data_IF_994141097420
#
_entry.id   IF_994141097420
#
_cell.length_a   1.000
_cell.length_b   1.000
_cell.length_c   1.000
_cell.angle_alpha   90.00
_cell.angle_beta   90.00
_cell.angle_gamma   90.00
#
_symmetry.space_group_name_H-M   'P 1'
#
loop_
_entity.id
_entity.type
_entity.pdbx_description
1 polymer ?
#
# COMPACT_ATOMS: atom_id res chain seq x y z
N UNK A 1 9.40 6.54 16.96
CA UNK A 1 9.45 5.28 17.62
C UNK A 1 9.74 5.60 19.44
N UNK A 2 8.80 5.35 20.36
CA UNK A 2 8.16 5.91 21.14
C UNK A 2 8.87 4.68 21.92
N UNK A 3 9.67 4.79 23.76
CA UNK A 3 10.13 3.85 24.82
C UNK A 3 10.26 3.95 25.91
N UNK A 4 10.56 4.48 26.47
CA UNK A 4 9.88 5.16 27.97
C UNK A 4 8.49 5.86 28.51
N UNK A 5 8.14 6.46 27.25
CA UNK A 5 6.90 7.18 26.98
C UNK A 5 5.85 6.21 27.49
N UNK A 6 5.49 4.56 26.48
CA UNK A 6 5.05 3.81 26.50
C UNK A 6 5.27 2.63 27.45
N UNK A 7 6.43 2.68 28.41
CA UNK A 7 6.92 1.50 28.87
C UNK A 7 5.68 1.52 30.38
N UNK A 8 5.78 0.57 30.69
CA UNK A 8 4.93 0.08 32.12
C UNK A 8 5.07 1.49 32.95
N UNK A 9 5.87 1.95 33.61
CA UNK A 9 6.52 2.99 34.00
C UNK A 9 5.97 4.67 33.83
N UNK A 10 5.24 4.51 32.65
CA UNK A 10 5.41 5.57 32.08
C UNK A 10 4.05 6.66 32.35
N UNK A 11 4.00 7.80 32.23
CA UNK A 11 2.88 8.60 33.32
C UNK A 11 1.23 8.34 32.58
N UNK A 12 1.96 8.27 31.05
CA UNK A 12 0.75 8.66 30.01
C UNK A 12 1.08 7.89 28.40
N UNK A 13 0.57 6.61 28.57
CA UNK A 13 1.50 5.71 27.40
C UNK A 13 0.73 6.14 26.61
N UNK A 14 -0.91 6.43 26.59
CA UNK A 14 -2.04 6.31 25.81
C UNK A 14 -2.01 8.04 24.94
N UNK A 15 -1.51 8.71 25.58
CA UNK A 15 -1.16 10.04 25.19
C UNK A 15 -0.48 10.03 24.86
N UNK A 16 0.75 9.65 24.79
CA UNK A 16 1.91 9.86 24.23
C UNK A 16 1.53 9.01 22.25
N UNK A 17 1.28 8.05 22.24
CA UNK A 17 0.84 7.33 21.50
C UNK A 17 0.02 8.45 20.53
N UNK A 18 -1.01 8.50 21.00
CA UNK A 18 -2.39 9.52 20.60
C UNK A 18 -1.29 10.92 19.75
N UNK A 19 -0.76 11.68 20.56
CA UNK A 19 -0.18 12.75 20.41
C UNK A 19 1.22 11.99 19.03
N UNK A 20 1.84 10.95 19.21
CA UNK A 20 2.76 10.87 17.61
C UNK A 20 1.58 10.79 16.58
N UNK A 21 0.50 9.97 16.94
CA UNK A 21 0.17 9.67 16.13
C UNK A 21 -0.33 10.95 14.80
N UNK A 22 -1.09 11.88 15.61
CA UNK A 22 -1.87 13.26 15.19
C UNK A 22 0.13 13.99 14.80
N UNK A 23 0.95 13.65 15.41
CA UNK A 23 1.81 14.75 14.59
C UNK A 23 2.41 14.12 13.60
N UNK A 24 2.25 12.53 13.32
CA UNK A 24 2.85 11.84 11.85
C UNK A 24 1.24 12.56 10.91
N UNK A 25 0.07 12.36 11.43
CA UNK A 25 -0.57 12.61 10.17
C UNK A 25 -0.79 13.89 9.84
N UNK A 26 0.05 14.76 10.32
CA UNK A 26 0.03 16.52 9.83
C UNK A 26 0.96 16.84 9.41
N UNK A 27 2.06 15.96 9.59
CA UNK A 27 3.68 15.31 8.71
C UNK A 27 3.05 14.97 7.28
N UNK A 28 2.88 14.08 7.22
CA UNK A 28 2.35 13.23 6.25
C UNK A 28 1.59 14.00 5.05
N UNK A 29 0.36 15.00 5.81
CA UNK A 29 -0.43 16.52 5.06
C UNK A 29 0.37 17.16 4.02
N UNK A 30 1.60 17.30 5.02
CA UNK A 30 2.45 18.61 3.93
C UNK A 30 3.76 17.75 3.00
N UNK A 31 3.79 16.38 3.00
CA UNK A 31 4.39 16.12 2.12
C UNK A 31 3.91 16.58 0.47
N UNK A 32 4.83 16.87 -0.83
CA UNK A 32 4.52 16.42 -1.71
C UNK A 32 5.17 15.77 -2.79
N UNK A 33 4.67 14.40 -2.57
CA UNK A 33 4.60 12.98 -3.21
C UNK A 33 4.72 12.94 -4.11
N UNK A 34 4.76 13.78 -5.13
CA UNK A 34 4.93 14.08 -6.77
C UNK A 34 6.22 14.54 -6.98
N UNK A 35 6.99 15.55 -5.82
CA UNK A 35 8.45 16.00 -5.64
C UNK A 35 9.22 14.81 -5.29
N UNK A 36 8.45 13.97 -4.36
CA UNK A 36 9.73 12.91 -3.79
C UNK A 36 9.44 11.84 -4.55
N UNK A 37 8.59 11.01 -5.47
CA UNK A 37 8.44 10.24 -6.09
C UNK A 37 9.63 11.07 -7.53
N UNK A 38 9.67 11.96 -7.98
CA UNK A 38 10.53 12.22 -8.48
C UNK A 38 12.07 12.27 -8.40
N UNK A 39 12.35 12.73 -7.13
CA UNK A 39 13.53 12.47 -6.52
C UNK A 39 14.06 11.04 -6.66
N UNK A 40 13.12 10.43 -6.05
CA UNK A 40 13.51 8.57 -6.10
C UNK A 40 13.47 8.01 -7.12
N UNK A 41 12.87 8.48 -7.81
CA UNK A 41 13.14 8.08 -9.85
C UNK A 41 14.38 8.21 -10.20
N UNK A 42 15.40 9.70 -10.06
CA UNK A 42 15.95 10.24 -10.69
C UNK A 42 17.30 9.52 -10.10
N UNK A 43 17.15 9.60 -8.79
CA UNK A 43 18.56 9.03 -7.93
C UNK A 43 18.50 7.10 -7.84
N UNK A 44 17.64 6.47 -8.81
CA UNK A 44 17.36 5.00 -8.38
C UNK A 44 19.06 4.62 -9.40
N UNK A 45 19.57 3.50 -8.84
CA UNK A 45 20.76 2.99 -9.69
C UNK A 45 20.02 2.93 -11.16
N UNK A 46 20.76 2.08 -12.26
CA UNK A 46 20.98 2.12 -13.33
C UNK A 46 21.69 0.89 -13.43
N UNK A 47 20.90 -0.55 -14.34
CA UNK A 47 19.99 -0.49 -14.35
C UNK A 47 18.80 -0.37 -13.05
N UNK A 48 17.16 -0.25 -13.72
CA UNK A 48 16.53 -0.27 -12.57
C UNK A 48 15.90 -2.10 -12.51
N UNK A 49 15.92 -2.04 -11.28
CA UNK A 49 15.09 -3.25 -11.65
C UNK A 49 13.86 -3.51 -11.64
N UNK A 50 13.14 -4.70 -11.75
CA UNK A 50 12.02 -4.67 -12.92
C UNK A 50 10.84 -4.23 -11.12
N UNK A 51 11.08 -4.71 -10.34
CA UNK A 51 10.17 -4.27 -9.13
C UNK A 51 9.95 -2.79 -8.34
N UNK A 52 11.18 -2.04 -9.28
CA UNK A 52 10.96 -0.50 -9.18
C UNK A 52 10.03 0.04 -9.88
N UNK A 53 10.37 -0.78 -11.19
CA UNK A 53 9.56 -0.32 -12.64
C UNK A 53 8.12 -0.54 -12.38
N UNK A 54 7.63 -1.85 -11.87
CA UNK A 54 6.63 -1.99 -11.59
C UNK A 54 5.96 -0.67 -10.80
N UNK A 55 6.27 -0.79 -9.15
CA UNK A 55 6.05 0.26 -8.32
C UNK A 55 5.69 1.68 -8.80
N UNK A 56 6.77 1.63 -9.56
CA UNK A 56 6.30 3.41 -10.82
C UNK A 56 5.51 3.38 -11.43
N UNK A 57 5.38 2.66 -12.42
CA UNK A 57 3.92 1.97 -13.42
C UNK A 57 3.05 2.48 -12.17
N UNK A 58 2.63 1.48 -10.90
CA UNK A 58 1.26 1.60 -10.31
C UNK A 58 1.20 2.80 -9.63
N UNK A 59 2.33 4.08 -8.70
CA UNK A 59 1.96 5.13 -8.32
C UNK A 59 1.60 6.03 -9.33
N UNK A 60 1.87 6.06 -10.49
CA UNK A 60 1.29 6.48 -12.00
C UNK A 60 0.26 6.50 -12.16
N UNK A 61 0.04 5.38 -11.88
CA UNK A 61 -1.30 4.79 -12.64
C UNK A 61 -1.93 5.60 -11.50
N UNK A 62 -2.09 4.99 -10.16
CA UNK A 62 -2.81 5.74 -9.04
C UNK A 62 -3.04 7.15 -9.07
N UNK A 63 -2.52 8.12 -9.40
CA UNK A 63 -2.17 9.24 -10.08
C UNK A 63 -2.95 9.37 -11.10
N UNK A 64 -2.50 9.11 -11.93
CA UNK A 64 -3.94 9.35 -12.99
C UNK A 64 -4.86 9.15 -13.33
N UNK A 65 -5.20 8.24 -12.56
CA UNK A 65 -6.84 7.28 -12.15
C UNK A 65 -7.66 7.97 -10.99
N UNK A 66 -6.79 9.09 -9.84
CA UNK A 66 -7.05 9.80 -8.96
C UNK A 66 -7.46 8.66 -7.92
N UNK A 67 -6.70 7.41 -8.03
CA UNK A 67 -7.36 6.12 -6.90
C UNK A 67 -7.38 6.88 -5.61
N UNK A 68 -7.86 6.39 -4.41
CA UNK A 68 -7.98 6.60 -3.10
C UNK A 68 -6.93 5.89 -1.88
N UNK A 69 -6.55 4.71 -2.85
CA UNK A 69 -5.53 3.77 -2.69
C UNK A 69 -4.44 2.72 -3.68
N UNK A 70 -3.70 2.12 -2.84
CA UNK A 70 -3.17 0.99 -3.68
C UNK A 70 -3.39 -0.04 -2.50
N UNK A 71 -4.05 -1.10 -3.27
CA UNK A 71 -4.17 -2.19 -2.95
C UNK A 71 -3.16 -3.17 -3.40
N UNK A 72 -2.41 -4.09 -2.59
CA UNK A 72 -0.95 -4.78 -2.96
C UNK A 72 -1.83 -6.58 -3.06
N UNK A 73 -2.03 -7.19 -3.46
CA UNK A 73 -2.00 -8.44 -3.34
C UNK A 73 -0.76 -9.47 -3.35
N UNK A 74 -0.92 -9.86 -1.91
CA UNK A 74 0.82 -10.74 -1.82
C UNK A 74 0.50 -12.04 -1.44
N UNK A 75 1.31 -13.09 -1.97
CA UNK A 75 1.13 -14.60 -1.54
C UNK A 75 2.81 -14.70 -0.38
N UNK A 76 2.25 -14.76 0.66
CA UNK A 76 3.55 -15.87 1.62
C UNK A 76 4.95 -14.95 1.35
N UNK A 77 5.12 -14.08 2.88
CA UNK A 77 6.31 -13.92 3.43
C UNK A 77 7.79 -13.28 2.79
N UNK A 78 7.91 -13.73 1.74
CA UNK A 78 9.26 -13.36 0.24
C UNK A 78 8.78 -12.60 -0.75
N UNK A 79 7.49 -12.20 -1.14
CA UNK A 79 6.81 -11.39 -2.39
C UNK A 79 6.72 -9.81 -1.45
N UNK A 80 7.41 -9.58 -0.53
CA UNK A 80 7.15 -8.25 -0.21
C UNK A 80 8.47 -6.97 -0.40
N UNK A 81 8.74 -7.02 -1.70
CA UNK A 81 9.35 -6.08 -2.19
C UNK A 81 8.65 -4.97 -3.11
N UNK A 82 7.24 -4.89 -3.93
CA UNK A 82 6.49 -3.67 -3.98
C UNK A 82 6.42 -2.83 -3.04
N UNK A 83 5.72 -3.34 -1.94
CA UNK A 83 5.60 -2.29 -0.93
C UNK A 83 7.04 -1.55 -0.48
N UNK A 84 8.22 -2.30 -0.13
CA UNK A 84 9.58 -1.76 0.11
C UNK A 84 9.85 -0.74 -0.94
N UNK A 85 9.58 -0.81 -2.13
CA UNK A 85 9.92 -0.16 -3.30
C UNK A 85 8.72 0.98 -3.89
N UNK A 86 7.28 0.61 -2.99
CA UNK A 86 6.43 1.24 -3.15
C UNK A 86 6.94 3.00 -3.07
N UNK A 87 7.18 3.45 -4.18
CA UNK A 87 6.81 4.74 -4.06
C UNK A 87 5.93 5.77 -3.97
N UNK A 88 6.55 6.63 -3.12
CA UNK A 88 5.73 7.46 -1.66
C UNK A 88 4.03 7.38 -2.45
N UNK A 89 2.94 6.72 -2.21
CA UNK A 89 1.60 6.77 -2.57
C UNK A 89 0.57 7.02 -1.08
N UNK A 90 -0.09 7.98 -0.45
CA UNK A 90 -1.03 7.70 0.20
C UNK A 90 -1.87 6.91 0.11
N UNK A 91 -1.85 6.16 1.63
CA UNK A 91 -3.02 5.00 1.51
C UNK A 91 -2.78 3.63 0.36
N UNK A 92 -1.10 3.10 0.61
CA UNK A 92 -0.58 1.90 0.27
C UNK A 92 -1.40 0.94 1.24
N UNK A 93 -2.24 -0.21 0.91
CA UNK A 93 -2.74 -1.13 2.35
C UNK A 93 -2.27 -2.10 1.41
N UNK A 94 -1.44 -3.21 1.53
CA UNK A 94 -0.64 -4.68 1.56
C UNK A 94 -2.11 -5.05 2.07
N UNK A 95 -2.40 -6.47 1.28
CA UNK A 95 -3.44 -7.25 1.80
C UNK A 95 -2.25 -8.80 1.11
N UNK A 96 -2.51 -9.66 2.54
CA UNK A 96 -1.55 -10.82 2.19
C UNK A 96 -3.11 -11.88 2.64
N UNK A 97 -2.63 -12.54 1.34
CA UNK A 97 -3.72 -13.35 0.79
C UNK A 97 -2.89 -14.96 1.36
N UNK A 98 -3.76 -15.29 1.85
CA UNK A 98 -3.41 -16.75 2.37
C UNK A 98 -3.89 -17.95 1.61
N UNK A 99 -3.36 -18.45 0.86
CA UNK A 99 -3.70 -19.36 -0.14
C UNK A 99 -2.84 -20.14 -0.05
N UNK A 100 -3.18 -21.70 0.37
CA UNK A 100 -3.09 -22.96 0.39
C UNK A 100 -2.41 -23.21 -1.05
N UNK A 101 -2.24 -24.44 -0.96
CA UNK A 101 -0.70 -24.62 -2.35
C UNK A 101 -1.94 -25.31 -3.39
N UNK A 102 -2.47 -25.11 -3.45
CA UNK A 102 -3.36 -25.52 -4.89
C UNK A 102 -4.24 -24.56 -6.01
N UNK A 103 -3.37 -24.24 -6.76
CA UNK A 103 -3.73 -23.97 -7.74
C UNK A 103 -4.48 -22.44 -8.07
N UNK A 104 -3.52 -21.75 -8.81
CA UNK A 104 -3.75 -20.25 -9.35
C UNK A 104 -5.31 -20.49 -9.89
N UNK A 105 -6.43 -20.02 -9.54
CA UNK A 105 -8.22 -19.77 -9.89
C UNK A 105 -7.85 -18.10 -10.12
N UNK A 106 -8.77 -17.87 -11.04
CA UNK A 106 -9.64 -16.35 -11.24
C UNK A 106 -10.08 -16.28 -10.02
N UNK A 107 -10.82 -17.07 -9.26
CA UNK A 107 -11.99 -16.71 -8.63
C UNK A 107 -11.33 -16.97 -7.30
N UNK A 108 -10.21 -17.39 -6.91
CA UNK A 108 -9.07 -16.97 -5.12
C UNK A 108 -8.39 -15.57 -5.62
N UNK A 109 -8.38 -14.58 -6.76
CA UNK A 109 -7.83 -13.37 -6.90
C UNK A 109 -8.61 -12.43 -6.17
N UNK A 110 -10.01 -12.85 -7.13
CA UNK A 110 -11.26 -12.17 -6.76
C UNK A 110 -11.73 -12.00 -5.33
N UNK A 111 -11.46 -12.84 -4.78
CA UNK A 111 -11.98 -13.26 -3.21
C UNK A 111 -10.97 -12.64 -2.11
N UNK A 112 -9.79 -12.55 -2.98
CA UNK A 112 -8.47 -11.32 -1.85
C UNK A 112 -8.98 -9.95 -2.13
N UNK A 113 -8.94 -9.73 -3.75
CA UNK A 113 -9.78 -8.52 -3.35
C UNK A 113 -10.44 -8.07 -3.46
N UNK A 114 -11.65 -8.44 -2.92
CA UNK A 114 -13.06 -8.21 -2.22
C UNK A 114 -13.00 -8.21 -0.90
N UNK A 115 -12.28 -9.02 -0.33
CA UNK A 115 -11.64 -8.79 1.38
C UNK A 115 -10.91 -7.62 1.46
N UNK A 116 -9.89 -7.78 0.98
CA UNK A 116 -9.22 -6.51 0.68
C UNK A 116 -10.06 -5.04 0.54
N UNK A 117 -10.74 -4.94 -0.37
CA UNK A 117 -11.25 -3.90 -0.70
C UNK A 117 -12.31 -3.70 0.58
N UNK A 118 -13.15 -4.50 1.50
CA UNK A 118 -13.93 -4.28 2.11
C UNK A 118 -13.32 -4.21 3.33
N UNK A 119 -11.70 -4.62 3.84
CA UNK A 119 -11.09 -4.12 4.70
C UNK A 119 -10.62 -2.85 4.59
N UNK A 120 -10.38 -2.08 3.48
CA UNK A 120 -10.19 -0.96 3.47
C UNK A 120 -10.99 0.12 3.18
N UNK A 121 -12.75 -0.33 3.27
CA UNK A 121 -14.18 0.69 3.46
C UNK A 121 -14.09 0.52 5.01
N UNK A 122 -13.93 -0.45 5.54
CA UNK A 122 -14.14 -0.85 7.10
C UNK A 122 -12.84 0.05 7.66
N UNK A 123 -11.57 0.42 6.95
CA UNK A 123 -10.74 1.39 7.88
C UNK A 123 -11.29 2.89 7.15
N UNK A 124 -11.97 2.87 6.48
CA UNK A 124 -12.21 4.68 5.93
C UNK A 124 -11.17 5.15 4.95
N UNK A 125 -10.56 3.88 3.88
CA UNK A 125 -9.53 4.20 3.06
C UNK A 125 -9.99 4.42 1.90
N UNK A 126 -11.29 3.92 1.47
CA UNK A 126 -11.78 4.40 0.47
C UNK A 126 -13.41 4.27 0.63
N UNK A 127 -13.94 4.91 -0.52
CA UNK A 127 -15.77 4.88 -0.38
C UNK A 127 -16.41 5.12 -1.37
N UNK A 128 -17.76 3.99 -1.64
CA UNK A 128 -18.67 3.75 -3.16
C UNK A 128 -17.71 4.94 -4.24
N UNK A 129 -17.60 4.41 -5.54
CA UNK A 129 -16.95 5.64 -6.44
C UNK A 129 -15.44 5.47 -6.14
N UNK A 130 -15.02 5.52 -4.94
CA UNK A 130 -13.87 5.68 -5.52
C UNK A 130 -12.87 4.88 -6.81
N UNK A 131 -11.57 5.10 -7.23
CA UNK A 131 -11.35 4.55 -8.04
C UNK A 131 -9.82 4.07 -6.60
N UNK A 132 -9.67 2.71 -7.12
CA UNK A 132 -8.34 1.54 -6.62
C UNK A 132 -7.80 1.06 -7.36
N UNK A 133 -6.32 0.88 -7.66
CA UNK A 133 -5.38 0.20 -8.16
C UNK A 133 -4.87 -1.00 -7.61
N UNK A 134 -5.12 -2.12 -8.39
CA UNK A 134 -5.32 -3.32 -7.20
C UNK A 134 -3.72 -4.00 -8.36
N UNK A 135 -2.58 -4.55 -7.37
CA UNK A 135 -1.70 -4.86 -7.80
C UNK A 135 -1.59 -6.38 -7.25
N UNK A 136 -1.59 -7.45 -8.40
CA UNK A 136 -1.04 -8.54 -7.98
C UNK A 136 -0.86 -9.61 -9.18
N UNK A 137 0.31 -10.59 -8.55
CA UNK A 137 0.90 -11.37 -9.14
C UNK A 137 -0.08 -12.73 -9.86
N UNK A 138 0.27 -12.87 -10.81
CA UNK A 138 -0.78 -13.67 -11.39
C UNK A 138 0.49 -14.60 -12.15
N UNK A 139 0.87 -15.74 -11.38
CA UNK A 139 1.97 -17.06 -11.44
C UNK A 139 3.22 -15.77 -11.64
N UNK A 140 4.34 -15.68 -12.59
CA UNK A 140 5.04 -14.84 -12.88
C UNK A 140 5.24 -14.01 -13.23
N UNK A 141 3.41 -13.29 -13.94
CA UNK A 141 3.34 -11.99 -14.44
C UNK A 141 2.82 -11.09 -13.21
N UNK A 142 3.30 -9.88 -13.04
CA UNK A 142 2.56 -8.38 -12.86
C UNK A 142 1.35 -8.33 -13.09
N UNK A 143 0.23 -7.91 -12.83
CA UNK A 143 -0.87 -7.46 -12.85
C UNK A 143 -1.66 -6.35 -12.47
N UNK A 144 -1.56 -4.82 -13.08
CA UNK A 144 -2.01 -3.33 -12.65
C UNK A 144 -3.58 -3.54 -12.75
N UNK A 145 -4.21 -3.51 -12.05
CA UNK A 145 -5.80 -2.93 -12.15
C UNK A 145 -6.57 -2.32 -11.32
N UNK A 146 -6.99 -1.27 -12.61
CA UNK A 146 -8.18 0.28 -11.76
C UNK A 146 -9.25 -0.44 -11.55
N UNK A 147 -9.83 -0.17 -10.46
CA UNK A 147 -11.08 -1.09 -10.19
C UNK A 147 -12.12 0.19 -9.32
N UNK A 148 -13.15 0.05 -9.45
CA UNK A 148 -14.05 1.16 -8.85
C UNK A 148 -14.58 0.72 -7.80
N UNK A 149 -15.05 1.32 -6.91
CA UNK A 149 -15.07 0.71 -5.30
C UNK A 149 -17.01 0.69 -5.47
N UNK A 150 -17.81 -0.38 -5.25
CA UNK A 150 -18.91 -0.96 -5.71
C UNK A 150 -19.48 -0.69 -3.90
#
# INVERSE_FOLDING_TARGET
>A
MLSGETAAGGAYPKVADKTMAKICMEAESTIDYSVAYKMIIANAPIPISPLKILASSDVRTANTSHASLILVLTRGGNSHRPTKHSLIFPGLVPVLCEGSTKSLSTESTKEALDSGMQHAKTKGLCKEGDAVVALHLIGTSSVIKIVTVK
#
